data_IF_371788943012
#
_entry.id   IF_371788943012
#
_cell.length_a   1.000
_cell.length_b   1.000
_cell.length_c   1.000
_cell.angle_alpha   90.00
_cell.angle_beta   90.00
_cell.angle_gamma   90.00
#
_symmetry.space_group_name_H-M   'P 1'
#
loop_
_entity.id
_entity.type
_entity.pdbx_description
1 polymer ?
#
# COMPACT_ATOMS: atom_id res chain seq x y z
N UNK A 1 -9.91 0.45 -20.57
CA UNK A 1 -9.85 -0.24 -19.79
C UNK A 1 -11.11 -0.52 -19.33
N UNK A 2 -11.81 -2.18 -19.25
CA UNK A 2 -12.79 -2.70 -19.07
C UNK A 2 -12.73 -2.14 -17.56
N UNK A 3 -14.00 -2.06 -17.23
CA UNK A 3 -14.24 -1.84 -16.01
C UNK A 3 -13.79 -3.16 -14.67
N UNK A 4 -13.32 -2.66 -13.94
CA UNK A 4 -12.41 -3.15 -13.26
C UNK A 4 -13.80 -3.20 -11.76
N UNK A 5 -13.55 -3.98 -10.71
CA UNK A 5 -14.58 -4.42 -10.18
C UNK A 5 -14.46 -3.04 -8.86
N UNK A 6 -13.56 -2.78 -9.16
CA UNK A 6 -13.17 -1.64 -8.06
C UNK A 6 -14.11 -0.43 -7.73
N UNK A 7 -14.83 -0.21 -8.67
CA UNK A 7 -15.53 0.84 -8.51
C UNK A 7 -16.70 0.50 -7.60
N UNK A 8 -17.38 -0.83 -7.78
CA UNK A 8 -18.31 -1.72 -6.94
C UNK A 8 -18.16 -1.80 -5.81
N UNK A 9 -16.86 -2.24 -5.62
CA UNK A 9 -16.33 -2.60 -4.54
C UNK A 9 -16.13 -1.75 -3.55
N UNK A 10 -15.48 -0.48 -3.89
CA UNK A 10 -14.91 0.71 -2.80
C UNK A 10 -15.68 1.86 -2.93
N UNK A 11 -15.87 2.06 -4.12
CA UNK A 11 -16.89 3.30 -4.24
C UNK A 11 -15.76 4.62 -4.88
N UNK A 12 -14.67 4.03 -5.80
CA UNK A 12 -13.31 4.93 -5.82
C UNK A 12 -13.33 4.10 -7.25
N UNK A 13 -13.34 5.30 -8.40
CA UNK A 13 -12.89 5.15 -9.61
C UNK A 13 -11.23 5.41 -10.08
N UNK A 14 -10.80 4.47 -10.43
CA UNK A 14 -9.34 4.58 -10.49
C UNK A 14 -9.01 4.55 -12.24
N UNK A 15 -8.54 5.46 -12.78
CA UNK A 15 -7.81 5.59 -14.44
C UNK A 15 -6.46 4.67 -14.48
N UNK A 16 -6.48 4.66 -15.22
CA UNK A 16 -5.46 3.42 -15.50
C UNK A 16 -4.01 3.67 -15.25
N UNK A 17 -3.45 5.10 -15.24
CA UNK A 17 -2.72 5.80 -14.85
C UNK A 17 -2.52 5.79 -12.87
N UNK A 18 -4.03 5.81 -12.42
CA UNK A 18 -4.21 5.00 -11.42
C UNK A 18 -3.65 3.85 -11.01
N UNK A 19 -3.88 3.04 -11.76
CA UNK A 19 -3.92 1.44 -11.51
C UNK A 19 -2.40 1.26 -11.48
N UNK A 20 -1.89 2.15 -12.58
CA UNK A 20 -0.02 1.77 -12.53
C UNK A 20 0.59 2.66 -11.55
N UNK A 21 -0.27 3.50 -10.91
CA UNK A 21 0.58 4.16 -9.51
C UNK A 21 0.31 3.16 -8.38
N UNK A 22 -0.92 2.74 -8.34
CA UNK A 22 -1.09 1.90 -7.37
C UNK A 22 -0.18 0.94 -7.34
N UNK A 23 0.40 0.19 -8.39
CA UNK A 23 0.75 -0.80 -8.85
C UNK A 23 2.00 -0.65 -8.27
N UNK A 24 2.65 0.52 -8.72
CA UNK A 24 3.95 0.44 -7.98
C UNK A 24 4.36 0.81 -6.97
N UNK A 25 3.28 1.43 -5.99
CA UNK A 25 3.49 0.92 -4.68
C UNK A 25 3.45 -0.66 -4.31
N UNK A 26 2.63 -1.28 -4.56
CA UNK A 26 2.27 -2.34 -4.04
C UNK A 26 3.63 -3.22 -4.94
N UNK A 27 4.62 -3.30 -6.01
CA UNK A 27 5.65 -3.35 -6.21
C UNK A 27 6.93 -3.52 -5.47
N UNK A 28 6.76 -2.13 -4.46
CA UNK A 28 7.96 -1.97 -3.62
C UNK A 28 7.88 -2.30 -2.18
N UNK A 29 6.28 -2.53 -2.14
CA UNK A 29 6.17 -3.19 -0.62
C UNK A 29 6.17 -4.80 -0.46
N UNK A 30 5.77 -5.43 -1.66
CA UNK A 30 5.73 -6.86 -1.13
C UNK A 30 6.70 -7.85 -1.82
N UNK A 31 6.94 -8.80 -0.66
CA UNK A 31 8.22 -10.02 -0.94
C UNK A 31 7.75 -10.61 -2.12
N UNK A 32 6.59 -10.86 -1.45
CA UNK A 32 6.20 -11.95 -2.84
C UNK A 32 4.75 -11.83 -3.62
N UNK A 33 4.62 -12.93 -4.37
CA UNK A 33 3.28 -12.54 -5.46
C UNK A 33 2.17 -12.85 -4.63
N UNK A 34 1.77 -13.98 -3.61
CA UNK A 34 1.06 -14.52 -3.17
C UNK A 34 0.64 -12.69 -1.90
N UNK A 35 1.66 -11.78 -1.73
CA UNK A 35 0.88 -10.71 -0.75
C UNK A 35 0.15 -9.45 -1.36
N UNK A 36 0.74 -9.43 -2.88
CA UNK A 36 0.22 -8.64 -3.40
C UNK A 36 -1.57 -8.27 -4.09
N UNK A 37 -2.15 -9.15 -3.63
CA UNK A 37 -3.39 -8.76 -3.91
C UNK A 37 -3.80 -8.45 -2.77
N UNK A 38 -3.03 -8.75 -1.40
CA UNK A 38 -3.45 -8.55 -0.31
C UNK A 38 -3.34 -7.23 -0.12
N UNK A 39 -2.41 -6.92 -0.37
CA UNK A 39 -1.38 -5.20 0.01
C UNK A 39 -2.46 -4.29 -0.71
N UNK A 40 -3.06 -5.00 -2.11
CA UNK A 40 -3.32 -3.83 -2.58
C UNK A 40 -5.25 -3.75 -2.32
N UNK A 41 -5.53 -5.05 -1.48
CA UNK A 41 -6.91 -4.79 -0.58
C UNK A 41 -6.25 -4.01 0.59
N UNK A 42 -5.41 -3.79 1.19
CA UNK A 42 -5.49 -2.67 2.05
C UNK A 42 -5.48 -1.80 1.72
N UNK A 43 -4.65 -1.30 0.22
CA UNK A 43 -4.26 0.38 0.17
C UNK A 43 -6.20 0.51 -0.21
N UNK A 44 -6.54 -0.43 -1.05
CA UNK A 44 -7.74 0.13 -1.51
C UNK A 44 -9.02 0.22 -0.39
N UNK A 45 -8.53 -0.31 0.53
CA UNK A 45 -9.49 -0.23 1.98
C UNK A 45 -9.29 1.20 2.46
N UNK A 46 -8.02 1.61 2.68
CA UNK A 46 -7.41 2.91 3.38
C UNK A 46 -8.22 3.89 2.34
N UNK A 47 -8.42 3.77 1.05
CA UNK A 47 -8.28 4.90 0.05
C UNK A 47 -10.07 4.97 0.20
N UNK A 48 -10.55 4.21 0.47
CA UNK A 48 -12.17 3.99 0.64
C UNK A 48 -12.39 4.53 2.32
N UNK A 49 -11.78 4.51 2.87
CA UNK A 49 -12.40 4.92 4.13
C UNK A 49 -11.38 6.53 4.78
N UNK A 50 -11.27 6.92 3.51
CA UNK A 50 -10.30 8.29 3.88
C UNK A 50 -8.93 8.19 4.09
N UNK A 51 -8.08 6.78 4.49
CA UNK A 51 -7.15 6.59 5.17
C UNK A 51 -5.89 7.16 4.55
N UNK A 52 -4.62 7.34 5.00
CA UNK A 52 -3.15 7.85 4.83
C UNK A 52 -3.11 6.40 4.19
N UNK A 53 -2.38 6.25 2.98
CA UNK A 53 -1.38 5.12 2.85
C UNK A 53 -0.45 4.27 4.02
N UNK A 54 0.03 5.50 4.11
CA UNK A 54 1.75 5.18 5.19
C UNK A 54 2.33 4.02 4.72
N UNK A 55 2.52 4.13 3.70
CA UNK A 55 4.00 3.74 2.65
C UNK A 55 5.44 4.11 2.77
N UNK A 56 6.43 3.63 3.51
CA UNK A 56 7.58 4.39 3.08
C UNK A 56 8.09 4.31 2.14
N UNK A 57 7.89 3.49 1.06
CA UNK A 57 8.57 3.57 -0.25
C UNK A 57 8.03 4.83 -0.76
N UNK A 58 7.04 5.28 -0.83
CA UNK A 58 6.58 6.29 -1.50
C UNK A 58 7.37 7.22 -1.38
N UNK A 59 7.93 7.95 0.16
CA UNK A 59 8.97 8.89 0.58
C UNK A 59 10.74 8.65 0.46
N UNK A 60 10.91 7.07 0.22
CA UNK A 60 12.07 6.74 0.12
C UNK A 60 12.03 7.07 -1.61
N UNK A 61 11.44 6.91 -2.36
CA UNK A 61 11.30 7.19 -3.55
C UNK A 61 12.00 8.64 -4.44
N UNK A 62 11.57 9.85 -3.20
CA UNK A 62 11.57 10.97 -3.20
C UNK A 62 13.35 11.34 -2.62
N UNK A 63 13.34 10.49 -1.77
CA UNK A 63 14.96 11.11 -0.66
C UNK A 63 15.93 10.20 -1.20
N UNK A 64 15.49 8.88 -2.09
CA UNK A 64 16.84 8.53 -2.60
C UNK A 64 17.38 7.67 -1.90
N UNK A 65 17.17 7.25 -0.04
CA UNK A 65 17.78 6.32 0.74
C UNK A 65 16.61 6.27 1.71
N UNK A 66 16.60 4.97 3.16
CA UNK A 66 15.75 4.74 3.58
C UNK A 66 15.13 5.77 4.75
N UNK A 67 13.83 5.58 4.63
CA UNK A 67 13.35 6.63 5.49
C UNK A 67 13.48 6.46 7.03
N UNK A 68 13.50 8.13 7.87
CA UNK A 68 13.74 7.76 9.42
C UNK A 68 12.05 8.28 9.77
N UNK A 69 12.60 8.48 11.29
CA UNK A 69 10.91 8.38 12.22
C UNK A 69 10.77 9.80 11.22
N UNK A 70 11.84 11.28 11.50
CA UNK A 70 11.80 12.64 11.44
C UNK A 70 11.23 12.56 9.95
N UNK A 71 12.01 11.55 8.85
CA UNK A 71 11.30 12.19 7.40
C UNK A 71 9.65 12.04 7.69
N UNK A 72 8.72 11.60 7.92
CA UNK A 72 7.25 10.77 8.29
C UNK A 72 6.76 12.55 8.57
N UNK A 73 6.85 13.04 9.17
CA UNK A 73 6.59 14.53 9.44
C UNK A 73 6.89 15.69 7.96
N UNK A 74 7.57 15.26 7.58
CA UNK A 74 8.02 15.81 6.33
C UNK A 74 6.92 16.60 5.38
N UNK A 75 7.02 17.64 4.69
CA UNK A 75 5.79 17.83 3.68
C UNK A 75 6.63 17.82 2.50
N UNK A 76 6.09 16.47 1.72
CA UNK A 76 6.65 16.36 0.67
C UNK A 76 5.10 15.60 -0.11
N UNK A 77 4.95 15.62 -1.45
CA UNK A 77 4.14 14.99 -2.30
C UNK A 77 4.57 13.88 -2.44
N UNK A 78 5.17 12.85 -2.42
CA UNK A 78 5.21 11.34 -1.87
C UNK A 78 5.34 11.20 -0.73
N UNK A 79 4.90 12.30 0.11
CA UNK A 79 4.73 11.50 2.01
C UNK A 79 3.48 11.19 1.91
N UNK A 80 3.16 9.62 2.01
CA UNK A 80 1.65 9.24 1.96
C UNK A 80 1.65 8.98 3.71
N UNK A 81 2.15 9.66 4.81
CA UNK A 81 1.91 9.47 5.67
C UNK A 81 1.04 11.23 6.58
N UNK A 82 1.71 11.75 5.55
CA UNK A 82 1.34 13.36 5.93
C UNK A 82 -0.21 14.13 4.46
N UNK A 83 -0.15 12.78 3.59
CA UNK A 83 -1.00 13.45 2.13
C UNK A 83 -1.80 11.73 2.18
N UNK A 84 -2.69 12.20 1.76
CA UNK A 84 -3.94 10.75 2.14
C UNK A 84 -4.03 10.76 0.10
N UNK A 85 -4.74 9.50 -0.50
CA UNK A 85 -4.10 9.35 -1.59
C UNK A 85 -3.10 8.60 -2.31
N UNK A 86 -3.20 8.35 -3.46
CA UNK A 86 -2.16 8.04 -4.14
C UNK A 86 -1.31 9.41 -4.33
N UNK A 87 0.34 8.55 -4.85
CA UNK A 87 1.38 9.52 -5.00
C UNK A 87 1.13 10.14 -6.18
N UNK A 88 2.05 11.69 -6.64
CA UNK A 88 1.72 12.78 -8.14
C UNK A 88 1.75 11.43 -8.83
N UNK A 89 2.88 10.92 -9.00
CA UNK A 89 3.38 9.62 -10.10
C UNK A 89 3.86 8.11 -9.50
N UNK A 90 3.80 7.29 -10.13
CA UNK A 90 4.51 5.95 -10.01
C UNK A 90 5.83 6.28 -9.46
N UNK A 91 6.04 4.94 -8.53
CA UNK A 91 7.87 5.14 -7.97
C UNK A 91 8.17 4.62 -8.36
N UNK A 92 8.18 3.68 -9.70
CA UNK A 92 8.54 2.51 -9.63
C UNK A 92 7.89 2.03 -11.35
N UNK A 93 8.76 0.78 -12.78
CA UNK A 93 8.04 0.47 -13.52
C UNK A 93 7.73 -1.11 -12.67
N UNK A 94 6.64 -1.12 -12.28
CA UNK A 94 5.39 -2.04 -11.77
C UNK A 94 5.41 -3.78 -12.78
N UNK A 95 5.94 -4.37 -12.38
CA UNK A 95 5.51 -5.54 -12.99
C UNK A 95 4.31 -5.82 -13.40
N UNK A 96 4.07 -6.99 -13.69
CA UNK A 96 2.95 -7.90 -14.29
C UNK A 96 2.05 -8.58 -12.99
N UNK A 97 2.68 -8.75 -11.98
CA UNK A 97 2.20 -9.42 -11.06
C UNK A 97 1.40 -8.12 -10.20
N UNK A 98 2.44 -6.72 -9.99
CA UNK A 98 1.99 -5.89 -9.15
C UNK A 98 0.51 -4.70 -10.04
N UNK A 99 0.54 -5.20 -11.19
CA UNK A 99 -0.76 -4.73 -11.95
C UNK A 99 -1.45 -5.67 -12.45
N UNK A 100 -1.53 -6.28 -12.05
CA UNK A 100 -2.97 -7.75 -12.10
C UNK A 100 -3.70 -7.30 -10.86
N UNK A 101 -2.41 -7.13 -9.33
CA UNK A 101 -2.85 -7.39 -7.86
C UNK A 101 -3.66 -5.69 -7.76
N UNK A 102 -3.35 -4.80 -8.85
CA UNK A 102 -3.48 -3.42 -8.52
C UNK A 102 -5.13 -3.40 -9.13
N UNK A 103 -5.14 -3.90 -10.43
CA UNK A 103 -6.26 -3.86 -11.30
C UNK A 103 -7.51 -4.72 -10.57
N UNK A 104 -7.15 -5.98 -9.35
CA UNK A 104 -7.84 -7.02 -8.78
C UNK A 104 -7.46 -7.04 -7.84
N UNK A 105 -7.56 -6.12 -7.08
CA UNK A 105 -7.32 -6.85 -5.82
C UNK A 105 -8.36 -7.53 -4.56
N UNK A 106 -7.74 -8.48 -3.81
CA UNK A 106 -8.60 -9.64 -2.87
C UNK A 106 -9.71 -8.70 -2.23
N UNK A 107 -10.81 -9.45 -1.80
CA UNK A 107 -11.94 -8.66 -1.11
C UNK A 107 -11.38 -8.69 0.65
N UNK A 108 -11.13 -8.24 0.99
CA UNK A 108 -10.94 -8.50 2.29
C UNK A 108 -11.07 -7.40 3.41
N UNK A 109 -10.92 -7.14 4.70
CA UNK A 109 -11.06 -6.09 5.50
C UNK A 109 -10.10 -5.80 6.02
N UNK A 110 -8.81 -6.06 5.68
CA UNK A 110 -7.79 -6.05 6.06
C UNK A 110 -6.96 -4.16 5.55
N UNK A 111 -6.84 -3.52 7.13
CA UNK A 111 -6.30 -1.80 7.06
C UNK A 111 -4.90 -2.16 7.34
N UNK A 112 -4.27 -2.84 7.68
CA UNK A 112 -3.11 -2.90 8.20
C UNK A 112 -1.97 -4.71 7.47
N UNK A 113 -0.64 -3.80 7.46
CA UNK A 113 -0.19 -5.59 6.94
C UNK A 113 1.57 -5.38 7.65
N UNK A 114 2.09 -6.48 8.23
CA UNK A 114 3.50 -6.20 8.63
C UNK A 114 4.26 -7.30 8.14
N UNK A 115 5.23 -6.92 6.76
CA UNK A 115 5.60 -8.30 6.34
C UNK A 115 7.22 -8.04 6.54
N UNK A 116 7.64 -9.06 6.83
CA UNK A 116 9.61 -9.44 6.78
C UNK A 116 9.73 -10.47 6.13
N UNK A 117 10.89 -10.84 6.22
CA UNK A 117 11.35 -12.55 5.39
C UNK A 117 10.93 -13.52 6.13
N UNK A 118 10.37 -13.24 7.15
CA UNK A 118 9.32 -14.45 7.82
C UNK A 118 8.04 -14.88 8.33
N UNK A 119 7.22 -13.31 8.45
CA UNK A 119 6.23 -12.61 8.84
C UNK A 119 5.24 -12.22 7.80
N UNK A 120 4.10 -12.55 7.61
CA UNK A 120 3.64 -12.03 6.53
C UNK A 120 1.83 -11.73 7.06
N UNK A 121 1.87 -10.53 7.79
CA UNK A 121 0.69 -10.66 8.30
C UNK A 121 -0.77 -9.64 8.01
N UNK A 122 -1.58 -9.49 7.92
CA UNK A 122 -2.57 -8.85 7.64
C UNK A 122 -3.18 -8.71 9.15
N UNK A 123 -3.86 -7.41 9.09
CA UNK A 123 -4.91 -7.31 10.29
C UNK A 123 -5.81 -6.08 9.95
N UNK A 124 -7.25 -6.64 10.69
CA UNK A 124 -8.10 -5.79 10.25
C UNK A 124 -8.07 -4.26 11.32
N UNK A 125 -7.76 -4.70 12.05
CA UNK A 125 -7.53 -3.26 13.46
C UNK A 125 -6.39 -2.91 13.93
N UNK A 126 -6.00 -1.86 13.99
CA UNK A 126 -4.73 -1.07 14.59
C UNK A 126 -3.96 -2.01 15.91
N UNK A 127 -4.81 -2.43 16.69
CA UNK A 127 -4.81 -3.29 17.94
C UNK A 127 -4.03 -4.44 17.10
N UNK A 128 -4.57 -4.66 16.47
CA UNK A 128 -3.88 -6.62 15.88
C UNK A 128 -2.95 -6.08 15.10
N UNK A 129 -2.96 -5.26 14.64
CA UNK A 129 -1.42 -4.68 13.73
C UNK A 129 -0.41 -4.27 14.56
N UNK A 130 -0.30 -3.88 16.04
CA UNK A 130 0.33 -3.47 17.06
C UNK A 130 0.95 -5.16 17.96
N UNK A 131 0.01 -5.99 18.04
CA UNK A 131 0.30 -7.23 18.64
C UNK A 131 1.38 -7.68 17.48
N UNK A 132 0.73 -7.94 16.70
CA UNK A 132 1.56 -8.28 15.72
C UNK A 132 2.98 -7.67 15.52
N UNK A 133 3.22 -6.66 15.23
CA UNK A 133 4.91 -5.90 15.94
C UNK A 133 5.66 -6.36 17.01
N UNK A 134 4.84 -6.55 17.71
CA UNK A 134 4.75 -6.82 19.29
C UNK A 134 5.92 -7.85 19.44
N UNK A 135 4.69 -9.01 18.77
CA UNK A 135 5.04 -10.62 18.52
C UNK A 135 6.43 -10.81 18.22
N UNK A 136 6.82 -9.83 16.88
CA UNK A 136 7.83 -9.90 16.10
C UNK A 136 9.47 -8.77 16.08
N UNK A 137 8.96 -8.45 16.58
CA UNK A 137 10.29 -7.01 16.89
C UNK A 137 11.00 -7.32 18.06
N UNK A 138 11.46 -9.13 18.13
CA UNK A 138 12.66 -9.26 18.54
C UNK A 138 12.64 -9.42 20.00
N UNK A 139 11.87 -9.05 20.64
CA UNK A 139 11.68 -9.34 22.19
C UNK A 139 12.88 -10.33 22.77
#
# INVERSE_FOLDING_TARGET
MPETGIESAYGITMSDYDIINMASIIEKEALTDDDRPLISSVFYNRLAADMALQSDATLAYTLGREVTADDLTQDDPYNTYTNKGLTPTPICNPGLASLTAAANPQGTNYYYFFITSSVHAFSETYEQHQQVIAQNSGA
#
